data_IF_101178097126
#
_entry.id   IF_101178097126
#
_cell.length_a   1.000
_cell.length_b   1.000
_cell.length_c   1.000
_cell.angle_alpha   90.00
_cell.angle_beta   90.00
_cell.angle_gamma   90.00
#
_symmetry.space_group_name_H-M   'P 1'
#
loop_
_entity.id
_entity.type
_entity.pdbx_description
1 polymer ?
#
# COMPACT_ATOMS: atom_id res chain seq x y z
N UNK A 1 -10.48 -17.32 -0.15
CA UNK A 1 -11.39 -17.01 0.10
C UNK A 1 -12.94 -17.01 -0.21
N UNK A 2 -13.67 -17.80 0.60
CA UNK A 2 -14.84 -17.92 0.41
C UNK A 2 -16.39 -17.21 0.37
N UNK A 3 -16.11 -15.63 0.45
CA UNK A 3 -16.77 -14.60 0.35
C UNK A 3 -16.78 -13.80 -0.84
N UNK A 4 -17.96 -13.86 -2.16
CA UNK A 4 -17.97 -13.10 -2.82
C UNK A 4 -18.79 -11.38 -2.49
N UNK A 5 -17.37 -10.83 -2.02
CA UNK A 5 -17.79 -9.36 -1.67
C UNK A 5 -18.46 -8.67 -2.91
N UNK A 6 -19.07 -8.00 -2.36
CA UNK A 6 -19.93 -6.85 -3.44
C UNK A 6 -19.38 -5.80 -3.66
N UNK A 7 -18.81 -5.38 -2.71
CA UNK A 7 -17.76 -4.00 -2.42
C UNK A 7 -16.49 -4.55 -1.65
N UNK A 8 -15.71 -4.16 -2.57
CA UNK A 8 -13.72 -4.05 -2.37
C UNK A 8 -13.10 -2.67 -1.98
N UNK A 9 -12.62 -2.72 -0.83
CA UNK A 9 -11.90 -1.38 -0.28
C UNK A 9 -10.51 -1.73 -0.47
N UNK A 10 -9.74 -0.69 -1.60
CA UNK A 10 -8.33 -0.86 -1.23
C UNK A 10 -7.11 -0.35 -1.20
N UNK A 11 -7.14 -0.35 0.46
CA UNK A 11 -6.61 0.68 1.54
C UNK A 11 -4.93 0.38 1.42
N UNK A 12 -4.20 1.65 1.41
CA UNK A 12 -3.12 2.00 1.51
C UNK A 12 -2.65 2.76 2.38
N UNK A 13 -1.19 3.41 2.66
CA UNK A 13 -1.09 3.80 3.59
C UNK A 13 -1.07 5.04 4.08
N UNK A 14 -1.84 5.87 2.62
CA UNK A 14 -2.80 7.54 2.76
C UNK A 14 -3.65 7.13 4.04
N UNK A 15 -4.44 6.07 3.84
CA UNK A 15 -5.10 5.29 4.76
C UNK A 15 -4.85 5.39 6.35
N UNK A 16 -3.98 4.98 6.76
CA UNK A 16 -3.83 5.55 7.58
C UNK A 16 -2.99 7.02 8.71
N UNK A 17 -2.80 7.19 7.72
CA UNK A 17 -1.80 8.87 7.66
C UNK A 17 -3.18 9.55 7.67
N UNK A 18 -4.24 9.32 7.30
CA UNK A 18 -5.32 10.27 6.86
C UNK A 18 -6.10 10.20 8.45
N UNK A 19 -5.65 9.21 9.09
CA UNK A 19 -6.53 8.54 11.06
C UNK A 19 -5.73 9.36 11.47
N UNK A 20 -4.48 10.07 11.34
CA UNK A 20 -3.48 10.69 11.78
C UNK A 20 -2.51 10.33 12.21
N UNK A 21 -1.92 8.62 11.82
CA UNK A 21 -1.02 7.48 12.20
C UNK A 21 0.09 8.16 11.54
N UNK A 22 1.54 7.87 12.43
CA UNK A 22 2.95 8.22 12.12
C UNK A 22 2.99 7.19 11.17
N UNK A 23 2.41 6.67 9.86
CA UNK A 23 2.87 5.54 9.22
C UNK A 23 3.50 6.24 7.64
N UNK A 24 4.04 7.38 8.19
CA UNK A 24 5.25 7.70 6.55
C UNK A 24 6.92 7.13 6.69
N UNK A 25 6.84 6.88 5.39
CA UNK A 25 8.74 6.55 5.21
C UNK A 25 9.55 7.47 6.06
N UNK A 26 9.05 8.85 5.84
CA UNK A 26 9.63 9.84 7.01
C UNK A 26 9.41 9.25 8.34
N UNK A 27 8.76 9.58 8.90
CA UNK A 27 8.31 9.02 10.36
C UNK A 27 8.78 7.84 11.07
N UNK A 28 9.19 6.84 9.96
CA UNK A 28 10.53 5.87 10.04
C UNK A 28 11.26 6.57 10.25
N UNK A 29 11.96 7.12 9.09
CA UNK A 29 13.50 7.15 9.29
C UNK A 29 13.73 7.96 10.25
N UNK A 30 12.57 8.95 10.84
CA UNK A 30 12.92 9.56 11.91
C UNK A 30 13.10 9.15 13.20
N UNK A 31 12.88 7.41 13.26
CA UNK A 31 12.05 7.14 14.71
C UNK A 31 13.19 6.15 14.94
N UNK A 32 13.47 5.74 16.32
CA UNK A 32 14.64 5.32 17.34
C UNK A 32 14.87 3.79 16.37
N UNK A 33 14.24 3.60 16.01
CA UNK A 33 14.36 2.48 15.66
C UNK A 33 15.63 2.12 14.01
N UNK A 34 14.80 3.44 13.55
CA UNK A 34 15.99 3.82 12.52
C UNK A 34 17.37 4.31 12.90
N UNK A 35 17.45 5.14 13.80
CA UNK A 35 18.51 5.59 14.22
C UNK A 35 19.26 4.59 14.88
N UNK A 36 18.85 3.29 15.00
CA UNK A 36 20.05 2.36 15.63
C UNK A 36 20.53 1.65 14.02
N UNK A 37 20.03 1.50 13.68
CA UNK A 37 20.41 1.12 12.09
C UNK A 37 21.42 2.13 11.99
N UNK A 38 21.37 3.04 11.84
CA UNK A 38 22.85 4.29 11.57
C UNK A 38 24.02 4.26 12.45
N UNK A 39 23.62 4.06 13.94
CA UNK A 39 24.94 3.53 15.23
C UNK A 39 25.06 2.14 14.79
N UNK A 40 24.88 1.44 13.86
CA UNK A 40 25.25 -0.49 13.94
C UNK A 40 25.74 -0.31 12.39
N UNK A 41 26.24 0.80 11.85
CA UNK A 41 26.88 1.32 10.55
C UNK A 41 26.30 0.32 9.34
N UNK A 42 24.94 0.49 9.22
CA UNK A 42 24.05 0.03 8.03
C UNK A 42 24.19 0.92 7.14
N UNK A 43 24.66 0.53 5.78
CA UNK A 43 25.09 1.50 4.75
C UNK A 43 24.13 1.92 3.94
N UNK A 44 22.75 0.85 3.84
CA UNK A 44 21.44 0.82 3.52
C UNK A 44 21.00 2.33 3.88
N UNK A 45 20.40 1.94 5.30
CA UNK A 45 20.28 2.94 6.01
C UNK A 45 21.27 4.22 5.85
N UNK A 46 21.74 4.04 5.93
CA UNK A 46 23.26 5.58 5.39
C UNK A 46 23.04 6.25 4.54
N UNK A 47 22.28 5.22 3.24
CA UNK A 47 21.73 5.89 2.11
C UNK A 47 20.63 6.64 2.10
N UNK A 48 19.84 5.83 2.66
CA UNK A 48 18.29 6.20 2.55
C UNK A 48 18.20 7.73 3.96
N UNK A 49 18.58 7.49 4.73
CA UNK A 49 19.14 8.98 5.55
C UNK A 49 19.64 9.93 4.20
N UNK A 50 20.81 9.92 3.60
CA UNK A 50 21.45 11.05 2.98
C UNK A 50 20.03 11.17 2.23
N UNK A 51 19.99 10.43 1.41
CA UNK A 51 18.32 11.12 0.58
C UNK A 51 17.25 11.78 1.26
N UNK A 52 16.66 11.24 2.43
CA UNK A 52 15.83 11.74 3.12
C UNK A 52 16.10 13.13 3.52
N UNK A 53 17.30 13.67 3.82
CA UNK A 53 18.05 15.72 4.42
C UNK A 53 17.59 16.16 2.81
N UNK A 54 17.49 15.50 1.53
CA UNK A 54 18.14 15.89 0.44
C UNK A 54 16.53 16.29 -0.36
N UNK A 55 15.33 15.45 -0.04
CA UNK A 55 14.13 15.65 0.00
C UNK A 55 13.13 15.41 0.75
N UNK A 56 11.95 16.16 0.94
CA UNK A 56 10.78 16.53 1.80
C UNK A 56 9.85 15.03 1.60
N UNK A 57 10.06 14.02 0.28
CA UNK A 57 9.75 13.13 0.02
C UNK A 57 10.31 11.78 0.20
N UNK A 58 10.26 11.01 0.27
CA UNK A 58 11.12 9.82 -0.20
C UNK A 58 10.42 8.19 -0.25
N UNK A 59 10.60 7.83 -1.75
CA UNK A 59 10.24 6.47 -1.93
C UNK A 59 11.42 5.37 -1.90
N UNK A 60 11.05 4.80 -0.60
CA UNK A 60 12.54 3.68 -0.61
C UNK A 60 12.34 2.51 -1.24
N UNK A 61 10.69 2.15 -1.88
CA UNK A 61 11.00 1.08 -2.30
C UNK A 61 11.94 0.97 -4.71
N UNK A 62 12.00 2.43 -4.62
CA UNK A 62 12.71 3.00 -5.94
C UNK A 62 14.08 3.66 -5.40
N UNK A 63 14.18 3.98 -3.74
CA UNK A 63 15.95 3.87 -3.30
C UNK A 63 16.15 2.36 -3.49
N UNK A 64 15.78 1.21 -3.12
CA UNK A 64 16.17 -0.18 -2.95
C UNK A 64 17.02 -0.55 -4.26
N UNK A 65 16.30 0.05 -5.53
CA UNK A 65 16.30 -0.10 -7.10
C UNK A 65 17.53 0.28 -7.41
N UNK A 66 18.06 1.58 -6.94
CA UNK A 66 18.91 2.66 -6.84
C UNK A 66 20.13 2.21 -6.03
N UNK A 67 19.92 1.48 -4.93
CA UNK A 67 21.00 1.29 -4.29
C UNK A 67 21.61 -0.16 -4.81
N UNK A 68 20.23 -1.10 -5.17
CA UNK A 68 21.22 -2.43 -5.85
C UNK A 68 22.05 -2.48 -6.99
N UNK A 69 22.05 -1.04 -7.96
CA UNK A 69 22.63 -0.83 -8.71
C UNK A 69 24.11 -0.04 -8.52
N UNK A 70 24.26 0.44 -7.13
CA UNK A 70 26.00 1.17 -7.08
C UNK A 70 26.63 -0.59 -7.06
N UNK A 71 28.21 -0.07 -7.18
CA UNK A 71 29.13 -0.68 -7.21
C UNK A 71 29.75 -1.18 -5.40
N UNK A 72 30.30 -2.46 -5.46
CA UNK A 72 30.86 -2.65 -3.87
C UNK A 72 29.89 -2.60 -2.79
N UNK A 73 28.62 -3.61 -3.07
CA UNK A 73 27.45 -3.77 -1.92
C UNK A 73 28.09 -4.94 -1.00
N UNK A 74 28.44 -4.96 -0.20
CA UNK A 74 29.00 -6.20 0.70
C UNK A 74 28.13 -6.85 1.23
N UNK A 75 26.76 -6.40 2.02
CA UNK A 75 25.79 -7.05 3.30
C UNK A 75 24.53 -6.24 2.83
N UNK A 76 24.22 -5.92 1.76
CA UNK A 76 22.59 -5.47 1.32
C UNK A 76 21.52 -6.34 1.66
N UNK A 77 21.49 -7.79 1.77
CA UNK A 77 20.86 -8.43 1.99
C UNK A 77 20.97 -8.55 3.40
N UNK A 78 21.36 -8.71 4.51
CA UNK A 78 21.07 -8.63 5.80
C UNK A 78 21.05 -7.01 5.92
N UNK A 79 21.49 -5.95 5.67
CA UNK A 79 21.01 -4.73 5.87
C UNK A 79 19.52 -4.76 5.86
N UNK A 80 19.31 -5.09 4.66
CA UNK A 80 17.52 -5.13 4.11
C UNK A 80 16.54 -5.61 4.80
N UNK A 81 17.01 -6.90 5.53
CA UNK A 81 16.18 -7.54 6.43
C UNK A 81 16.83 -6.97 7.79
N UNK A 82 17.60 -5.98 8.32
CA UNK A 82 17.62 -5.55 9.33
C UNK A 82 16.79 -4.44 9.32
N UNK A 83 16.43 -3.30 8.43
CA UNK A 83 16.11 -2.36 7.35
C UNK A 83 14.07 -3.25 7.78
N UNK A 84 14.00 -4.02 7.80
CA UNK A 84 12.55 -4.59 7.45
C UNK A 84 12.19 -4.79 9.13
N UNK A 85 13.27 -5.26 9.70
CA UNK A 85 12.70 -5.80 11.29
C UNK A 85 12.44 -4.15 12.29
N UNK A 86 13.24 -3.50 11.70
CA UNK A 86 13.51 -1.97 12.42
C UNK A 86 12.04 -1.29 12.05
N UNK A 87 11.73 -1.37 10.54
CA UNK A 87 10.05 -0.71 10.44
C UNK A 87 9.06 -1.50 11.25
N UNK A 88 8.85 -2.96 11.46
CA UNK A 88 7.83 -3.29 11.78
C UNK A 88 7.89 -3.49 13.34
N UNK A 89 9.22 -3.31 14.01
CA UNK A 89 9.10 -2.60 15.34
C UNK A 89 9.27 -1.46 15.83
N UNK A 90 8.74 -0.42 14.51
CA UNK A 90 8.38 1.19 14.74
C UNK A 90 7.35 1.26 14.56
N UNK A 91 6.63 0.17 13.56
CA UNK A 91 5.06 0.56 13.51
C UNK A 91 4.38 -0.38 14.96
N UNK A 92 5.35 -1.42 15.64
CA UNK A 92 4.74 -1.79 16.91
C UNK A 92 4.69 -0.84 18.25
N UNK A 93 5.16 0.39 17.89
CA UNK A 93 5.77 0.93 18.81
C UNK A 93 4.22 2.31 18.71
N UNK A 94 3.61 2.22 17.40
CA UNK A 94 2.34 3.76 17.57
C UNK A 94 1.31 2.92 18.23
N UNK A 95 0.89 4.75 18.66
CA UNK A 95 -0.79 4.26 19.68
C UNK A 95 -1.42 4.77 18.01
N UNK A 96 -2.36 3.04 18.75
CA UNK A 96 -3.26 2.83 17.53
C UNK A 96 -4.66 3.73 17.97
N UNK A 97 -4.86 4.29 18.99
CA UNK A 97 -6.14 4.28 19.96
C UNK A 97 -6.21 5.53 19.67
N UNK A 98 -5.56 6.86 19.43
CA UNK A 98 -5.44 8.19 18.70
C UNK A 98 -5.74 8.05 17.04
N UNK A 99 -6.87 8.23 16.98
CA UNK A 99 -7.47 8.53 15.42
C UNK A 99 -8.35 9.25 15.05
N UNK A 100 -7.95 10.31 14.16
CA UNK A 100 -8.91 11.42 13.43
C UNK A 100 -10.17 11.40 13.10
N UNK A 101 -10.55 11.66 13.31
CA UNK A 101 -12.44 11.56 12.23
C UNK A 101 -12.03 11.95 11.12
N UNK A 102 -11.69 11.47 10.42
CA UNK A 102 -11.48 11.13 8.91
C UNK A 102 -12.12 11.21 7.78
N UNK A 103 -11.75 10.85 6.15
CA UNK A 103 -12.46 10.24 5.21
C UNK A 103 -12.14 9.38 5.57
N UNK A 104 -10.73 8.27 5.80
CA UNK A 104 -10.73 7.27 5.90
C UNK A 104 -11.74 6.76 7.05
N UNK A 105 -11.94 7.16 8.12
CA UNK A 105 -12.95 6.13 9.47
C UNK A 105 -14.44 6.56 8.42
N UNK A 106 -14.90 7.30 7.87
CA UNK A 106 -16.53 7.76 7.09
C UNK A 106 -16.58 6.65 5.57
N UNK A 107 -15.53 6.44 4.80
CA UNK A 107 -15.36 4.99 4.07
C UNK A 107 -15.76 3.88 4.77
N UNK A 108 -14.88 3.63 6.24
CA UNK A 108 -15.51 2.35 6.46
C UNK A 108 -16.62 2.38 7.16
N UNK A 109 -17.36 3.58 7.45
CA UNK A 109 -18.41 3.37 8.57
C UNK A 109 -19.60 3.42 7.12
N UNK A 110 -19.27 3.82 5.92
CA UNK A 110 -20.28 3.97 4.89
C UNK A 110 -20.76 2.59 4.55
N UNK A 111 -19.36 1.70 4.79
CA UNK A 111 -19.94 -0.15 4.46
C UNK A 111 -20.00 -1.20 5.53
N UNK A 112 -20.35 -0.41 6.81
CA UNK A 112 -20.48 -1.57 7.91
C UNK A 112 -21.55 -2.61 7.93
N UNK A 113 -22.55 -1.62 7.34
CA UNK A 113 -23.79 -3.36 7.33
C UNK A 113 -23.78 -3.74 5.43
N UNK A 114 -22.46 -3.75 5.08
CA UNK A 114 -22.69 -3.82 3.24
C UNK A 114 -21.98 -5.11 2.83
N UNK A 115 -21.92 -6.27 2.24
CA UNK A 115 -20.92 -7.36 2.14
C UNK A 115 -19.99 -6.55 1.63
N UNK A 116 -18.64 -6.14 2.01
CA UNK A 116 -17.62 -5.73 1.60
C UNK A 116 -15.96 -6.86 2.28
N UNK A 117 -15.38 -6.64 1.60
CA UNK A 117 -14.06 -6.78 1.98
C UNK A 117 -12.89 -5.85 1.38
N UNK A 118 -11.73 -5.57 2.76
CA UNK A 118 -10.80 -4.88 2.40
C UNK A 118 -9.55 -5.98 2.07
N UNK A 119 -9.10 -5.30 1.14
CA UNK A 119 -7.58 -5.69 0.62
C UNK A 119 -6.78 -4.57 1.42
N UNK A 120 -5.91 -4.82 2.22
CA UNK A 120 -5.61 -4.49 2.91
C UNK A 120 -3.46 -4.01 2.78
N UNK A 121 -2.90 -3.05 1.95
CA UNK A 121 -1.60 -3.38 2.07
C UNK A 121 -0.87 -2.62 2.91
N UNK A 122 -1.41 -1.68 4.12
CA UNK A 122 -0.54 -1.58 5.09
C UNK A 122 -0.14 -2.97 5.96
N UNK A 123 0.90 -2.64 6.61
CA UNK A 123 1.68 -3.46 7.41
C UNK A 123 1.10 -3.13 8.99
N UNK A 124 0.40 -2.42 9.58
CA UNK A 124 -0.17 -1.60 10.83
C UNK A 124 -1.52 -2.45 10.86
N UNK A 125 -2.04 -2.56 12.33
CA UNK A 125 -3.13 -3.50 12.71
C UNK A 125 -4.23 -2.43 12.28
N UNK A 126 -4.32 -1.32 11.68
CA UNK A 126 -5.52 -0.43 11.91
C UNK A 126 -6.77 -0.53 11.70
N UNK A 127 -6.98 -1.40 10.18
CA UNK A 127 -8.38 -2.01 9.60
C UNK A 127 -8.75 -2.62 10.44
N UNK A 128 -7.98 -3.82 11.36
CA UNK A 128 -8.28 -4.92 12.31
C UNK A 128 -8.85 -4.00 13.31
N UNK A 129 -8.44 -3.17 14.20
CA UNK A 129 -8.82 -2.13 15.38
C UNK A 129 -10.00 -1.71 14.85
N UNK A 130 -10.39 -1.28 13.75
CA UNK A 130 -11.25 -0.42 12.98
C UNK A 130 -12.60 -1.37 13.22
N UNK A 131 -12.29 -2.26 13.00
CA UNK A 131 -13.16 -3.19 12.32
C UNK A 131 -14.11 -3.96 14.04
N UNK A 132 -13.04 -3.91 15.02
CA UNK A 132 -13.42 -4.15 16.12
C UNK A 132 -14.03 -3.34 17.14
N UNK A 133 -13.51 -2.16 16.86
CA UNK A 133 -14.29 -1.27 17.17
C UNK A 133 -16.04 -1.07 16.63
N UNK A 134 -16.35 -1.74 15.45
CA UNK A 134 -17.27 -1.54 15.01
C UNK A 134 -18.27 -2.77 15.45
N UNK A 135 -17.72 -3.33 16.06
CA UNK A 135 -18.20 -4.64 16.94
C UNK A 135 -18.39 -5.42 15.67
N UNK A 136 -17.35 -6.08 14.45
CA UNK A 136 -17.00 -7.35 14.35
C UNK A 136 -16.66 -8.17 14.76
N UNK A 137 -17.09 -9.52 14.78
CA UNK A 137 -16.60 -10.88 15.63
C UNK A 137 -14.72 -10.90 14.82
N UNK A 138 -14.56 -11.56 15.69
CA UNK A 138 -12.18 -11.96 15.00
C UNK A 138 -13.35 -13.03 13.86
N UNK A 139 -14.04 -13.85 14.01
CA UNK A 139 -14.06 -14.77 12.40
C UNK A 139 -14.55 -13.79 11.17
N UNK A 140 -14.96 -13.10 11.17
CA UNK A 140 -15.66 -12.14 10.41
C UNK A 140 -14.44 -10.95 9.93
N UNK A 141 -13.79 -10.50 10.51
CA UNK A 141 -12.31 -9.86 10.23
C UNK A 141 -11.89 -10.72 9.50
N UNK A 142 -11.09 -11.85 10.21
CA UNK A 142 -10.19 -12.78 9.00
C UNK A 142 -10.96 -12.85 7.89
N UNK A 143 -11.93 -13.03 7.85
CA UNK A 143 -12.81 -13.13 6.66
C UNK A 143 -12.85 -12.32 5.57
N UNK A 144 -13.03 -11.06 5.84
CA UNK A 144 -13.02 -9.83 5.32
C UNK A 144 -11.71 -9.37 4.80
N UNK A 145 -10.92 -8.97 5.88
CA UNK A 145 -9.31 -8.85 5.58
C UNK A 145 -8.33 -9.69 5.06
N UNK A 146 -7.96 -9.08 3.82
CA UNK A 146 -6.89 -9.21 3.21
C UNK A 146 -5.67 -8.95 3.58
N UNK A 147 -4.45 -9.06 3.83
CA UNK A 147 -3.05 -8.04 3.91
C UNK A 147 -2.77 -8.51 2.84
N UNK A 148 -2.28 -7.68 1.81
CA UNK A 148 -1.82 -7.71 0.37
C UNK A 148 -0.01 -7.91 0.80
N UNK A 149 0.59 -7.21 1.47
CA UNK A 149 2.08 -7.23 1.81
C UNK A 149 2.19 -7.62 3.26
N UNK A 150 1.17 -8.30 3.96
CA UNK A 150 1.69 -9.06 5.36
C UNK A 150 1.61 -8.25 6.24
N UNK A 151 2.09 -8.46 7.36
CA UNK A 151 1.62 -7.81 8.72
C UNK A 151 2.90 -7.37 9.13
N UNK A 152 3.03 -6.46 9.92
CA UNK A 152 4.21 -6.23 11.05
C UNK A 152 4.14 -6.99 12.47
N UNK A 153 3.01 -7.29 12.81
CA UNK A 153 1.83 -7.55 13.63
C UNK A 153 2.75 -9.50 13.72
N UNK A 154 2.78 -10.01 12.18
CA UNK A 154 2.55 -11.45 12.13
C UNK A 154 4.14 -11.72 11.44
N UNK A 155 4.98 -10.59 11.83
CA UNK A 155 6.38 -10.63 11.14
C UNK A 155 6.66 -10.81 9.85
N UNK A 156 5.63 -10.80 8.74
CA UNK A 156 5.77 -11.26 7.55
C UNK A 156 5.22 -10.44 6.42
N UNK A 157 5.99 -8.71 6.76
CA UNK A 157 6.03 -7.78 5.66
C UNK A 157 6.28 -8.35 4.40
N UNK A 158 5.83 -7.77 3.01
CA UNK A 158 6.08 -7.82 2.00
C UNK A 158 6.74 -6.68 1.54
N UNK A 159 7.94 -6.19 1.40
CA UNK A 159 8.48 -4.96 1.00
C UNK A 159 9.35 -4.97 0.28
N UNK A 160 9.84 -4.07 -0.55
CA UNK A 160 10.59 -3.75 -1.78
C UNK A 160 10.03 -3.97 -2.97
N UNK A 161 10.78 -4.48 -4.01
CA UNK A 161 10.38 -3.94 -5.40
C UNK A 161 9.48 -4.85 -6.71
N UNK A 162 8.85 -4.43 -7.52
CA UNK A 162 7.97 -5.58 -8.67
C UNK A 162 9.04 -5.93 -9.48
N UNK A 163 8.93 -6.99 -10.27
CA UNK A 163 9.40 -8.13 -11.00
C UNK A 163 9.89 -7.74 -11.70
N UNK A 164 9.81 -6.94 -12.39
CA UNK A 164 10.23 -6.06 -13.30
C UNK A 164 10.72 -4.95 -13.24
N UNK A 165 11.36 -4.60 -11.74
CA UNK A 165 12.56 -3.29 -11.52
C UNK A 165 13.34 -3.87 -12.28
N UNK A 166 14.62 -2.79 -12.79
CA UNK A 166 15.86 -2.86 -13.15
C UNK A 166 16.75 -3.29 -11.65
N UNK A 167 17.18 -4.61 -11.24
CA UNK A 167 18.26 -4.87 -9.72
C UNK A 167 19.26 -6.00 -10.31
N UNK A 168 20.66 -5.58 -10.23
CA UNK A 168 21.36 -6.79 -9.81
C UNK A 168 20.96 -8.03 -9.83
N UNK A 169 21.09 -8.98 -10.15
CA UNK A 169 20.84 -10.68 -10.40
C UNK A 169 21.09 -11.52 -9.01
N UNK A 170 21.87 -11.03 -8.27
CA UNK A 170 21.90 -11.41 -7.03
C UNK A 170 20.99 -11.13 -5.94
N UNK A 171 20.58 -9.30 -5.92
CA UNK A 171 19.69 -8.08 -5.45
C UNK A 171 18.22 -8.95 -5.49
N UNK A 172 18.23 -10.62 -6.19
CA UNK A 172 16.15 -11.25 -5.71
C UNK A 172 15.67 -11.28 -4.72
N UNK A 173 16.47 -11.16 -3.42
CA UNK A 173 15.80 -10.77 -2.49
C UNK A 173 14.74 -9.65 -2.19
N UNK A 174 15.02 -8.60 -2.98
CA UNK A 174 14.34 -7.48 -3.02
C UNK A 174 13.33 -7.45 -3.79
N UNK A 175 12.88 -8.38 -4.23
CA UNK A 175 11.66 -9.04 -5.14
C UNK A 175 10.38 -9.08 -4.28
N UNK A 176 9.62 -8.38 -4.39
CA UNK A 176 8.21 -9.02 -3.47
C UNK A 176 7.93 -10.26 -3.54
N UNK A 177 7.77 -10.74 -4.63
CA UNK A 177 7.61 -12.26 -5.18
C UNK A 177 8.53 -12.99 -4.73
N UNK A 178 9.94 -12.78 -3.94
CA UNK A 178 10.65 -13.81 -3.49
C UNK A 178 9.94 -13.87 -2.25
N UNK A 179 8.99 -13.50 -1.43
CA UNK A 179 8.77 -13.90 -0.06
C UNK A 179 8.32 -14.59 0.06
N UNK A 180 8.14 -15.54 1.21
CA UNK A 180 8.07 -16.47 0.97
C UNK A 180 6.34 -17.11 1.18
N UNK A 181 5.53 -15.97 1.91
CA UNK A 181 4.14 -15.63 2.05
C UNK A 181 3.39 -15.24 0.90
N UNK A 182 4.30 -14.81 -0.17
CA UNK A 182 4.05 -14.14 -1.52
C UNK A 182 2.67 -14.78 -2.04
N UNK A 183 1.78 -14.35 -2.16
CA UNK A 183 0.23 -15.47 -2.47
C UNK A 183 0.09 -14.50 -3.59
N UNK A 184 0.05 -15.36 -4.82
CA UNK A 184 -0.13 -14.89 -6.22
C UNK A 184 -1.90 -14.81 -5.92
N UNK A 185 -2.28 -14.11 -5.51
CA UNK A 185 -3.66 -13.84 -4.45
C UNK A 185 -4.23 -13.20 -6.12
N UNK A 186 -4.97 -14.63 -6.63
CA UNK A 186 -5.93 -13.69 -7.89
C UNK A 186 -6.65 -12.84 -7.78
N UNK A 187 -6.18 -11.30 -6.78
CA UNK A 187 -6.89 -10.54 -6.97
C UNK A 187 -8.02 -10.00 -8.19
N UNK A 188 -7.57 -10.04 -9.63
CA UNK A 188 -8.49 -10.23 -11.17
C UNK A 188 -10.16 -10.75 -10.80
N UNK A 189 -9.90 -12.07 -9.76
CA UNK A 189 -10.80 -13.06 -9.94
C UNK A 189 -11.62 -12.30 -8.92
N UNK A 190 -11.22 -11.64 -7.96
CA UNK A 190 -12.16 -10.83 -7.05
C UNK A 190 -12.74 -9.87 -6.99
N UNK A 191 -11.93 -9.07 -8.18
CA UNK A 191 -12.48 -7.60 -8.88
C UNK A 191 -13.62 -8.23 -9.40
N UNK A 192 -13.43 -9.02 -10.39
CA UNK A 192 -14.63 -9.23 -10.76
C UNK A 192 -16.14 -9.76 -10.77
N UNK A 193 -15.90 -9.96 -9.72
CA UNK A 193 -17.12 -10.81 -8.80
C UNK A 193 -17.61 -9.36 -7.93
N UNK A 194 -17.32 -8.37 -7.85
CA UNK A 194 -17.35 -7.17 -6.83
C UNK A 194 -18.22 -6.25 -8.04
N UNK A 195 -19.23 -5.40 -7.11
CA UNK A 195 -20.24 -4.46 -7.97
C UNK A 195 -19.51 -3.00 -8.00
N UNK A 196 -18.56 -3.16 -6.85
CA UNK A 196 -17.85 -1.96 -6.80
C UNK A 196 -16.11 -1.72 -5.93
N UNK A 197 -15.49 -0.93 -6.19
CA UNK A 197 -13.91 -0.80 -5.99
C UNK A 197 -13.98 0.64 -5.46
N UNK A 198 -13.39 0.73 -3.82
CA UNK A 198 -13.18 1.96 -3.34
C UNK A 198 -11.78 2.22 -3.05
N UNK A 199 -10.89 2.84 -3.50
CA UNK A 199 -9.50 3.25 -3.34
C UNK A 199 -9.22 4.35 -2.46
N UNK A 200 -8.37 3.79 -1.51
CA UNK A 200 -8.20 5.15 -0.53
C UNK A 200 -6.51 5.02 -0.02
N UNK A 201 -5.75 6.05 -0.21
CA UNK A 201 -4.79 6.22 0.58
C UNK A 201 -3.18 5.54 -0.30
N UNK A 202 -4.20 4.64 -1.15
CA UNK A 202 -3.27 3.29 -2.32
C UNK A 202 -2.50 4.14 -3.03
N UNK A 203 -1.15 4.34 -3.56
CA UNK A 203 -0.57 5.46 -3.83
C UNK A 203 -0.79 4.84 -5.98
N UNK A 204 -1.31 3.51 -5.90
CA UNK A 204 -1.45 2.83 -7.24
C UNK A 204 -0.30 2.83 -7.77
N UNK A 205 1.20 2.87 -6.94
CA UNK A 205 2.20 3.09 -7.84
C UNK A 205 2.52 1.84 -8.43
N UNK A 206 3.73 2.08 -9.63
CA UNK A 206 4.22 1.06 -10.33
C UNK A 206 4.72 -0.68 -9.32
N UNK A 207 5.04 -0.39 -8.27
CA UNK A 207 5.57 -1.35 -7.53
C UNK A 207 4.32 -2.60 -7.18
N UNK A 208 3.20 -1.79 -7.45
CA UNK A 208 1.73 -2.75 -7.22
C UNK A 208 1.02 -2.83 -8.39
N UNK A 209 1.76 -2.50 -9.65
CA UNK A 209 0.86 -2.82 -10.65
C UNK A 209 0.89 -4.44 -11.61
N UNK A 210 1.50 -5.39 -10.74
CA UNK A 210 1.38 -6.43 -10.91
C UNK A 210 -0.24 -7.23 -9.97
N UNK A 211 -0.64 -6.16 -9.31
CA UNK A 211 -1.92 -6.49 -8.80
C UNK A 211 -3.34 -5.60 -9.69
N UNK A 212 -3.16 -4.56 -10.40
CA UNK A 212 -4.03 -3.67 -10.84
C UNK A 212 -4.07 -3.59 -12.47
N UNK A 213 -3.21 -3.93 -13.30
CA UNK A 213 -3.31 -3.22 -14.59
C UNK A 213 -3.78 -4.55 -15.68
N UNK A 214 -3.91 -5.45 -15.03
CA UNK A 214 -4.78 -6.12 -16.36
C UNK A 214 -6.38 -5.86 -15.91
N UNK A 215 -6.54 -5.67 -14.61
CA UNK A 215 -7.76 -4.96 -14.50
C UNK A 215 -8.25 -3.67 -15.09
N UNK A 216 -7.67 -2.62 -14.89
CA UNK A 216 -7.79 -1.67 -15.71
C UNK A 216 -7.36 -1.30 -16.75
N UNK A 217 -6.76 -2.19 -17.86
CA UNK A 217 -6.51 -2.47 -19.13
C UNK A 217 -8.60 -3.06 -19.44
N UNK A 218 -8.56 -3.83 -18.60
CA UNK A 218 -10.21 -4.68 -19.06
C UNK A 218 -11.31 -3.51 -18.70
N UNK A 219 -11.23 -3.19 -18.11
CA UNK A 219 -11.58 -1.93 -17.71
C UNK A 219 -12.25 -0.58 -18.44
N UNK A 220 -10.84 -0.28 -19.42
CA UNK A 220 -11.07 0.56 -20.01
C UNK A 220 -11.65 0.37 -21.50
N UNK A 221 -11.37 -1.26 -21.46
CA UNK A 221 -11.71 -1.86 -22.83
C UNK A 221 -13.46 -2.18 -23.28
N UNK A 222 -14.16 -2.14 -21.45
CA UNK A 222 -15.72 -2.07 -21.61
C UNK A 222 -16.02 -3.39 -21.62
N UNK A 223 -15.13 -4.20 -21.53
CA UNK A 223 -15.42 -5.49 -20.72
C UNK A 223 -16.24 -5.95 -19.38
N UNK A 224 -16.34 -4.96 -18.98
CA UNK A 224 -17.37 -5.21 -17.10
C UNK A 224 -17.37 -3.65 -16.98
N UNK A 225 -19.01 -3.03 -16.34
CA UNK A 225 -19.27 -2.13 -15.62
C UNK A 225 -18.89 -1.86 -14.34
N UNK A 226 -18.09 -1.40 -13.70
CA UNK A 226 -18.14 -1.41 -12.44
C UNK A 226 -18.30 0.42 -11.59
N UNK A 227 -18.48 -0.01 -10.59
CA UNK A 227 -18.45 1.53 -9.44
C UNK A 227 -17.12 1.67 -8.66
N UNK A 228 -16.15 2.50 -9.24
CA UNK A 228 -15.00 2.66 -9.03
C UNK A 228 -14.94 4.02 -8.14
N UNK A 229 -14.40 4.27 -7.16
CA UNK A 229 -14.15 5.49 -5.98
C UNK A 229 -13.16 5.92 -5.82
N UNK A 230 -12.63 6.78 -6.36
CA UNK A 230 -10.52 7.40 -5.61
C UNK A 230 -10.74 8.44 -4.95
N UNK A 231 -10.19 7.94 -3.59
CA UNK A 231 -9.71 9.08 -2.81
C UNK A 231 -8.11 9.53 -3.08
N UNK A 232 -7.93 10.87 -3.18
CA UNK A 232 -6.99 11.08 -3.55
C UNK A 232 -6.37 12.59 -2.65
N UNK A 233 -5.72 12.86 -1.96
CA UNK A 233 -4.92 13.94 -1.19
C UNK A 233 -4.21 15.20 -2.13
N UNK A 234 -5.22 16.18 -2.26
CA UNK A 234 -4.46 17.84 -2.74
C UNK A 234 -4.48 17.51 -4.53
N UNK A 235 -3.98 18.39 -4.94
CA UNK A 235 -3.61 18.85 -6.63
C UNK A 235 -2.52 17.89 -6.71
N UNK A 236 -1.85 17.64 -6.14
CA UNK A 236 -0.43 16.48 -6.66
C UNK A 236 -1.06 15.10 -6.60
N UNK A 237 -1.55 15.11 -5.50
CA UNK A 237 -2.21 13.20 -5.29
C UNK A 237 -2.96 13.12 -6.66
N UNK A 238 -4.19 14.37 -6.72
CA UNK A 238 -4.66 13.80 -7.79
C UNK A 238 -3.98 13.69 -9.46
N UNK A 239 -3.06 14.46 -9.83
CA UNK A 239 -2.16 14.03 -10.83
C UNK A 239 -1.82 12.83 -11.04
N UNK A 240 -0.85 12.55 -9.61
CA UNK A 240 -0.39 11.21 -9.46
C UNK A 240 -1.53 9.94 -9.77
N UNK A 241 -2.23 10.29 -9.30
CA UNK A 241 -2.73 9.18 -9.20
C UNK A 241 -3.67 8.69 -10.86
N UNK A 242 -4.12 10.17 -11.42
CA UNK A 242 -4.11 10.27 -12.88
C UNK A 242 -2.76 9.64 -13.80
N UNK A 243 -2.02 9.90 -13.41
CA UNK A 243 -0.56 9.36 -13.79
C UNK A 243 -0.48 7.50 -13.46
N UNK A 244 -0.96 7.16 -12.61
CA UNK A 244 -0.82 5.55 -12.76
C UNK A 244 -1.90 4.79 -13.47
N UNK A 245 -3.13 6.06 -13.08
CA UNK A 245 -4.46 4.98 -14.01
C UNK A 245 -4.33 5.62 -15.36
N UNK A 246 -3.22 6.05 -16.21
CA UNK A 246 -3.12 6.63 -17.44
C UNK A 246 -2.28 5.22 -18.01
N UNK A 247 -1.34 4.80 -17.41
CA UNK A 247 -0.19 3.72 -17.55
C UNK A 247 -1.78 2.37 -17.27
N UNK A 248 -2.13 2.24 -16.08
CA UNK A 248 -2.61 0.91 -16.29
C UNK A 248 -4.14 1.14 -17.18
N UNK A 249 -4.17 1.66 -17.50
CA UNK A 249 -5.31 1.65 -18.77
C UNK A 249 -5.00 1.68 -19.98
N UNK A 250 -3.93 2.02 -20.64
CA UNK A 250 -2.87 1.42 -21.78
C UNK A 250 -2.90 3.00 -22.54
N UNK A 251 -3.38 3.91 -21.61
CA UNK A 251 -3.36 5.27 -22.19
C UNK A 251 -4.72 5.77 -22.67
N UNK A 252 -5.66 5.02 -22.20
CA UNK A 252 -6.85 4.81 -22.46
C UNK A 252 -8.22 5.34 -21.44
N UNK A 253 -7.48 6.14 -20.44
CA UNK A 253 -8.01 6.95 -19.47
C UNK A 253 -9.96 7.19 -20.20
N UNK A 254 -10.00 7.65 -20.99
CA UNK A 254 -10.95 8.00 -22.16
C UNK A 254 -12.34 6.90 -21.76
N UNK A 255 -12.18 5.46 -22.36
CA UNK A 255 -12.81 4.45 -22.58
C UNK A 255 -13.05 4.30 -21.09
N UNK A 256 -11.97 4.15 -19.74
CA UNK A 256 -12.08 4.09 -18.68
C UNK A 256 -13.10 4.80 -18.01
N UNK A 257 -13.32 5.99 -18.33
CA UNK A 257 -14.47 6.83 -17.83
C UNK A 257 -15.63 7.05 -18.42
N UNK A 258 -15.56 6.33 -20.05
CA UNK A 258 -16.70 6.23 -20.79
C UNK A 258 -17.76 4.62 -20.39
N UNK A 259 -16.82 3.52 -19.96
CA UNK A 259 -16.94 2.02 -19.71
C UNK A 259 -17.78 1.84 -18.12
N UNK A 260 -16.96 2.66 -17.50
CA UNK A 260 -17.39 3.09 -15.95
C UNK A 260 -18.20 3.84 -15.03
N UNK A 261 -18.40 3.80 -13.65
CA UNK A 261 -18.81 4.68 -13.27
C UNK A 261 -17.46 5.58 -12.44
N UNK A 262 -17.19 6.05 -12.33
CA UNK A 262 -15.59 6.81 -11.91
C UNK A 262 -15.87 8.00 -11.04
N UNK A 263 -16.04 7.73 -9.50
CA UNK A 263 -15.75 9.05 -8.84
C UNK A 263 -14.48 9.26 -8.38
N UNK A 264 -14.13 10.70 -8.13
CA UNK A 264 -12.73 10.99 -7.49
C UNK A 264 -13.12 11.84 -6.52
N UNK A 265 -12.55 11.75 -4.62
CA UNK A 265 -13.31 12.55 -3.45
C UNK A 265 -11.51 12.94 -3.34
N UNK A 266 -11.53 14.17 -2.86
CA UNK A 266 -10.25 14.62 -2.36
C UNK A 266 -10.44 13.93 -0.69
N UNK A 267 -9.78 13.96 -0.19
CA UNK A 267 -9.68 12.90 1.44
C UNK A 267 -8.89 13.93 1.91
N UNK A 268 -8.75 15.60 1.67
CA UNK A 268 -8.09 16.50 2.59
C UNK A 268 -9.16 17.36 3.84
N UNK A 269 -8.52 16.97 5.11
CA UNK A 269 -9.01 17.56 5.71
C UNK A 269 -8.98 18.93 5.91
N UNK A 270 -9.68 19.83 5.79
CA UNK A 270 -9.14 21.65 6.38
C UNK A 270 -8.70 21.16 7.98
N UNK A 271 -7.66 21.46 7.97
CA UNK A 271 -7.12 21.32 9.71
C UNK A 271 -7.58 22.72 10.69
#
# INVERSE_FOLDING_TARGET
>A
MNLKPEHILVLGNGFDLNLGLKTSYGDFLDSEQFQLLLYQGNDLALHLANRHKEANWIDIENELKRYSEKDQIHAFETEYYALCNALMEYLGTLDYTMREHSKAMELIEKYRYENFVILDFNYTKTTQILMEDMNFKFSEIKERIVKIHGSAKTKDIIFGVEDGATIRREHVFLKKSFHPTFQATNLRSIFKEATSLSFFGHSLGQTDYMYFKDYFSAAASGYEKCNMEFFYYGMEGYKNMFMELDEMTIHNLSGFRQHNQVTFTNSYHDK
#
